data_IF_135315199095
#
_entry.id   IF_135315199095
#
_cell.length_a   1.000
_cell.length_b   1.000
_cell.length_c   1.000
_cell.angle_alpha   90.00
_cell.angle_beta   90.00
_cell.angle_gamma   90.00
#
_symmetry.space_group_name_H-M   'P 1'
#
loop_
_entity.id
_entity.type
_entity.pdbx_description
1 polymer ?
#
# COMPACT_ATOMS: atom_id res chain seq x y z
N UNK A 1 -14.42 -20.77 14.34
CA UNK A 1 -13.64 -19.94 12.96
C UNK A 1 -14.45 -19.94 11.45
N UNK A 2 -14.74 -21.58 11.41
CA UNK A 2 -14.76 -20.54 9.60
C UNK A 2 -16.04 -19.81 9.22
N UNK A 3 -17.38 -20.25 10.45
CA UNK A 3 -18.99 -19.67 10.32
C UNK A 3 -18.51 -17.64 10.33
N UNK A 4 -16.65 -17.49 11.06
CA UNK A 4 -16.52 -16.00 11.83
C UNK A 4 -16.03 -15.63 10.28
N UNK A 5 -15.39 -16.43 9.64
CA UNK A 5 -14.43 -16.01 8.39
C UNK A 5 -15.59 -15.93 7.64
N UNK A 6 -16.60 -16.57 7.30
CA UNK A 6 -17.63 -16.46 6.44
C UNK A 6 -18.39 -14.87 6.44
N UNK A 7 -18.79 -14.52 7.83
CA UNK A 7 -19.47 -13.10 8.13
C UNK A 7 -18.78 -12.29 8.13
N UNK A 8 -17.20 -12.12 8.21
CA UNK A 8 -16.43 -11.07 7.85
C UNK A 8 -16.22 -11.07 6.29
N UNK A 9 -16.16 -12.32 5.39
CA UNK A 9 -16.06 -11.84 3.93
C UNK A 9 -17.00 -11.35 3.45
N UNK A 10 -18.45 -11.65 3.76
CA UNK A 10 -20.13 -10.85 3.18
C UNK A 10 -19.98 -9.57 4.00
N UNK A 11 -19.22 -9.13 4.92
CA UNK A 11 -18.95 -7.77 5.66
C UNK A 11 -18.19 -7.28 4.72
N UNK A 12 -16.78 -7.92 4.24
CA UNK A 12 -15.89 -7.24 3.44
C UNK A 12 -16.78 -7.22 2.24
N UNK A 13 -17.44 -7.92 0.97
CA UNK A 13 -17.75 -8.27 0.33
C UNK A 13 -18.84 -6.69 0.06
N UNK A 14 -19.82 -6.52 0.95
CA UNK A 14 -20.77 -5.84 1.03
C UNK A 14 -19.94 -4.47 1.15
N UNK A 15 -18.90 -4.06 2.10
CA UNK A 15 -18.52 -2.45 1.91
C UNK A 15 -17.33 -2.90 0.52
N UNK A 16 -16.61 -3.42 -0.07
CA UNK A 16 -16.05 -3.47 -1.48
C UNK A 16 -17.44 -2.88 -2.06
N UNK A 17 -18.28 -3.43 -2.61
CA UNK A 17 -19.11 -3.08 -3.33
C UNK A 17 -20.15 -1.78 -3.06
N UNK A 18 -20.02 -1.63 -1.73
CA UNK A 18 -20.62 -0.13 -1.58
C UNK A 18 -19.19 1.07 -1.66
N UNK A 19 -19.00 0.84 -1.29
CA UNK A 19 -17.10 2.01 -1.49
C UNK A 19 -17.06 1.68 -3.34
N UNK A 20 -17.00 0.37 -3.96
CA UNK A 20 -17.14 0.74 -5.31
C UNK A 20 -18.41 1.62 -5.96
N UNK A 21 -19.17 1.60 -6.02
CA UNK A 21 -20.60 2.41 -6.12
C UNK A 21 -20.10 3.61 -6.24
N UNK A 22 -19.69 4.00 -4.68
CA UNK A 22 -19.83 5.54 -4.00
C UNK A 22 -18.40 5.53 -4.67
N UNK A 23 -17.62 4.78 -5.53
CA UNK A 23 -16.01 5.86 -6.19
C UNK A 23 -16.98 6.00 -7.27
N UNK A 24 -17.69 5.41 -8.13
CA UNK A 24 -17.78 5.24 -9.35
C UNK A 24 -18.92 6.81 -9.52
N UNK A 25 -19.88 6.34 -8.76
CA UNK A 25 -20.49 7.28 -8.79
C UNK A 25 -20.24 9.13 -8.61
N UNK A 26 -19.23 9.23 -7.44
CA UNK A 26 -18.18 10.30 -7.22
C UNK A 26 -17.41 10.85 -8.50
N UNK A 27 -17.16 9.84 -9.09
CA UNK A 27 -16.20 10.20 -10.67
C UNK A 27 -17.25 10.45 -11.99
N UNK A 28 -18.03 9.72 -11.83
CA UNK A 28 -19.37 10.05 -12.75
C UNK A 28 -20.03 11.48 -12.60
N UNK A 29 -19.71 11.51 -11.22
CA UNK A 29 -20.93 12.71 -11.07
C UNK A 29 -19.38 14.11 -10.82
N UNK A 30 -18.59 13.71 -11.15
CA UNK A 30 -17.35 15.05 -10.57
C UNK A 30 -16.29 14.47 -11.74
N UNK A 31 -16.49 14.04 -12.44
CA UNK A 31 -15.17 13.74 -13.88
C UNK A 31 -13.49 14.72 -12.89
N UNK A 32 -13.80 16.11 -13.42
CA UNK A 32 -12.64 16.70 -13.44
C UNK A 32 -11.79 16.04 -11.85
N UNK A 33 -12.35 15.30 -11.24
CA UNK A 33 -11.81 15.29 -9.38
C UNK A 33 -10.21 13.97 -10.34
N UNK A 34 -10.56 13.55 -11.10
CA UNK A 34 -9.72 12.45 -11.85
C UNK A 34 -8.09 13.51 -12.05
N UNK A 35 -8.30 14.44 -12.76
CA UNK A 35 -6.94 15.10 -12.84
C UNK A 35 -6.46 15.26 -11.32
N UNK A 36 -7.02 15.41 -10.58
CA UNK A 36 -6.32 16.13 -9.05
C UNK A 36 -6.28 14.94 -8.53
N UNK A 37 -6.41 13.58 -8.46
CA UNK A 37 -6.55 12.56 -7.87
C UNK A 37 -4.85 12.00 -8.12
N UNK A 38 -4.53 12.13 -9.82
CA UNK A 38 -3.56 11.83 -10.16
C UNK A 38 -2.19 12.70 -9.81
N UNK A 39 -2.75 13.80 -9.68
CA UNK A 39 -1.81 14.84 -9.26
C UNK A 39 -1.20 15.14 -7.47
N UNK A 40 -2.06 14.25 -7.16
CA UNK A 40 -1.78 14.22 -5.61
C UNK A 40 -1.18 13.38 -5.32
N UNK A 41 0.30 13.88 -4.21
CA UNK A 41 1.42 12.83 -4.30
C UNK A 41 1.45 11.85 -3.42
N UNK A 42 -0.25 11.97 -2.20
CA UNK A 42 -0.34 11.17 -1.44
C UNK A 42 -1.68 10.41 -1.47
N UNK A 43 -2.50 10.85 -2.51
CA UNK A 43 -3.67 10.69 -2.56
C UNK A 43 -3.90 9.64 -3.68
N UNK A 44 -2.95 9.80 -4.90
CA UNK A 44 -2.77 8.78 -5.49
C UNK A 44 -2.40 7.32 -5.24
N UNK A 45 -1.39 7.52 -4.38
CA UNK A 45 -1.15 6.22 -4.11
C UNK A 45 -1.49 5.16 -3.29
N UNK A 46 -2.91 5.81 -2.84
CA UNK A 46 -4.08 4.36 -2.50
C UNK A 46 -4.96 3.88 -3.53
N UNK A 47 -4.51 4.71 -4.41
CA UNK A 47 -5.23 3.55 -6.15
C UNK A 47 -4.94 2.15 -5.42
N UNK A 48 -4.04 1.71 -5.06
CA UNK A 48 -3.51 0.33 -4.97
C UNK A 48 -4.12 -0.20 -3.93
N UNK A 49 -4.68 0.05 -3.08
CA UNK A 49 -5.56 -0.60 -1.93
C UNK A 49 -7.23 -1.03 -3.22
N UNK A 50 -7.39 -0.66 -4.21
CA UNK A 50 -8.65 -0.97 -4.25
C UNK A 50 -8.34 -2.93 -4.90
N UNK A 51 -7.18 -3.22 -6.16
CA UNK A 51 -6.65 -4.43 -6.26
C UNK A 51 -6.51 -5.38 -4.74
N UNK A 52 -6.53 -4.86 -3.96
CA UNK A 52 -5.63 -5.34 -2.80
C UNK A 52 -6.70 -5.82 -1.62
N UNK A 53 -7.78 -5.12 -2.26
CA UNK A 53 -9.03 -5.89 -1.33
C UNK A 53 -9.54 -6.66 -2.56
N UNK A 54 -9.63 -6.48 -3.98
CA UNK A 54 -10.36 -7.14 -4.77
C UNK A 54 -9.66 -8.79 -4.77
N UNK A 55 -8.44 -8.76 -4.53
CA UNK A 55 -7.92 -10.28 -4.19
C UNK A 55 -8.16 -11.02 -3.11
N UNK A 56 -8.28 -9.60 -2.36
CA UNK A 56 -8.70 -10.78 -0.98
C UNK A 56 -9.90 -11.34 -0.43
N UNK A 57 -10.64 -10.61 -1.44
CA UNK A 57 -12.19 -11.82 -1.78
C UNK A 57 -12.03 -12.52 -2.65
N UNK A 58 -11.07 -12.73 -3.64
CA UNK A 58 -10.82 -13.64 -4.40
C UNK A 58 -10.19 -14.86 -3.76
N UNK A 59 -9.10 -14.41 -2.96
CA UNK A 59 -8.85 -15.60 -1.73
C UNK A 59 -9.77 -16.67 -1.12
N UNK A 60 -10.46 -15.52 -0.56
CA UNK A 60 -11.46 -16.20 0.53
C UNK A 60 -12.54 -16.88 -0.58
N UNK A 61 -13.05 -16.64 -1.40
CA UNK A 61 -13.68 -17.09 -2.76
C UNK A 61 -13.30 -18.38 -2.85
N UNK A 62 -11.87 -18.57 -3.08
CA UNK A 62 -11.22 -20.29 -3.49
C UNK A 62 -11.19 -20.81 -2.33
N UNK A 63 -10.97 -19.94 -0.84
CA UNK A 63 -10.08 -21.34 0.09
C UNK A 63 -11.11 -21.49 0.86
N UNK A 64 -12.20 -20.85 0.86
CA UNK A 64 -13.19 -21.05 1.66
C UNK A 64 -14.45 -21.36 1.19
N UNK A 65 -15.22 -20.83 0.35
CA UNK A 65 -16.28 -20.84 -0.74
C UNK A 65 -16.26 -22.39 -1.27
N UNK A 66 -15.39 -22.18 -2.66
CA UNK A 66 -14.91 -23.15 -3.37
C UNK A 66 -14.53 -24.24 -2.77
N UNK A 67 -13.53 -24.63 -1.98
CA UNK A 67 -11.99 -25.56 -1.63
C UNK A 67 -12.35 -26.22 -0.06
N UNK A 68 -13.08 -24.90 0.55
CA UNK A 68 -13.83 -25.74 2.00
C UNK A 68 -15.35 -26.22 2.01
N UNK A 69 -16.05 -25.53 1.41
CA UNK A 69 -17.41 -25.92 1.28
C UNK A 69 -17.93 -26.29 -0.34
N UNK A 70 -17.29 -26.30 -1.19
CA UNK A 70 -17.50 -27.18 -1.94
C UNK A 70 -18.76 -26.72 -3.23
N UNK A 71 -18.69 -25.41 -2.83
CA UNK A 71 -19.64 -24.22 -3.48
C UNK A 71 -19.05 -23.86 -5.03
N UNK A 72 -20.46 -24.16 -6.12
CA UNK A 72 -20.68 -23.49 -7.04
C UNK A 72 -19.30 -24.59 -8.41
N UNK A 73 -18.46 -25.01 -7.64
CA UNK A 73 -17.47 -25.78 -8.88
C UNK A 73 -16.93 -25.06 -9.78
N UNK A 74 -16.59 -26.00 -10.78
CA UNK A 74 -15.78 -25.41 -12.13
C UNK A 74 -16.34 -24.06 -12.62
N UNK A 75 -17.72 -23.82 -12.70
CA UNK A 75 -17.78 -22.64 -13.02
C UNK A 75 -17.59 -21.86 -12.29
N UNK A 76 -17.89 -21.53 -10.63
CA UNK A 76 -17.27 -20.42 -9.65
C UNK A 76 -15.70 -20.36 -10.10
N UNK A 77 -14.90 -21.23 -10.03
CA UNK A 77 -13.53 -21.29 -10.10
C UNK A 77 -13.27 -20.61 -11.01
N UNK A 78 -13.98 -20.95 -12.25
CA UNK A 78 -13.27 -20.16 -13.59
C UNK A 78 -13.70 -18.74 -13.61
N UNK A 79 -14.98 -18.26 -13.15
CA UNK A 79 -15.27 -16.66 -12.51
C UNK A 79 -14.36 -16.63 -11.95
N UNK A 80 -14.07 -16.75 -10.53
CA UNK A 80 -12.93 -16.33 -9.98
C UNK A 80 -11.98 -15.98 -10.70
N UNK A 81 -11.25 -17.02 -11.53
CA UNK A 81 -10.11 -17.02 -12.23
C UNK A 81 -10.23 -15.79 -13.27
N UNK A 82 -11.39 -15.80 -13.56
CA UNK A 82 -11.87 -14.62 -15.10
C UNK A 82 -11.43 -13.08 -13.82
N UNK A 83 -11.98 -13.16 -12.59
CA UNK A 83 -12.01 -11.56 -12.17
C UNK A 83 -10.37 -11.61 -11.51
N UNK A 84 -9.19 -12.45 -11.04
CA UNK A 84 -7.72 -12.42 -10.93
C UNK A 84 -7.22 -11.99 -12.04
N UNK A 85 -7.76 -12.01 -13.11
CA UNK A 85 -7.25 -11.61 -14.46
C UNK A 85 -7.42 -10.17 -14.68
N UNK A 86 -8.95 -9.84 -14.13
CA UNK A 86 -9.00 -8.24 -14.36
C UNK A 86 -8.36 -7.37 -13.20
N UNK A 87 -8.16 -8.14 -11.67
CA UNK A 87 -7.26 -7.50 -10.80
C UNK A 87 -5.86 -7.24 -11.31
N UNK A 88 -5.09 -8.43 -12.15
CA UNK A 88 -4.19 -8.32 -12.56
C UNK A 88 -3.92 -6.62 -13.08
N UNK A 89 -4.80 -6.88 -14.53
CA UNK A 89 -5.14 -5.66 -15.56
C UNK A 89 -5.07 -4.30 -14.49
N UNK A 90 -5.87 -4.40 -13.58
CA UNK A 90 -5.86 -3.22 -12.60
C UNK A 90 -4.75 -2.86 -11.47
N UNK A 91 -4.23 -4.22 -11.11
CA UNK A 91 -2.74 -3.66 -10.37
C UNK A 91 -1.84 -3.55 -11.67
N UNK A 92 -1.57 -3.75 -12.69
CA UNK A 92 -0.92 -3.19 -13.47
C UNK A 92 -0.91 -1.78 -13.80
N UNK A 93 -2.24 -1.69 -13.98
CA UNK A 93 -2.67 -0.04 -13.99
C UNK A 93 -1.90 0.44 -13.20
N UNK A 94 -2.31 0.57 -11.76
CA UNK A 94 -2.17 0.80 -10.36
C UNK A 94 -0.64 1.54 -10.22
N UNK A 95 0.24 0.21 -10.57
CA UNK A 95 1.87 0.02 -10.52
C UNK A 95 2.74 1.15 -11.80
N UNK A 96 2.29 1.08 -13.07
CA UNK A 96 2.73 1.48 -13.79
C UNK A 96 2.27 2.91 -13.86
N UNK A 97 0.98 3.19 -13.93
CA UNK A 97 0.22 4.44 -13.87
C UNK A 97 0.46 5.27 -12.66
N UNK A 98 0.17 4.98 -11.63
CA UNK A 98 1.13 5.54 -10.52
C UNK A 98 1.97 5.62 -10.03
N UNK A 99 2.95 5.04 -10.55
CA UNK A 99 4.80 5.27 -10.31
C UNK A 99 5.12 5.99 -11.27
N UNK A 100 4.22 5.85 -12.55
CA UNK A 100 4.22 7.09 -13.66
C UNK A 100 4.44 8.14 -13.26
N UNK A 101 2.79 8.48 -12.55
CA UNK A 101 2.73 9.98 -12.28
C UNK A 101 3.83 10.37 -11.38
N UNK A 102 4.16 9.68 -10.20
CA UNK A 102 5.22 10.43 -9.22
C UNK A 102 6.38 11.24 -10.30
N UNK A 103 6.55 10.58 -11.29
CA UNK A 103 8.10 11.08 -11.98
C UNK A 103 7.00 12.05 -13.00
N UNK A 104 6.08 11.94 -13.48
CA UNK A 104 5.60 12.77 -14.69
C UNK A 104 4.74 14.31 -14.16
N UNK A 105 3.89 14.09 -12.59
CA UNK A 105 2.45 15.16 -12.58
C UNK A 105 3.58 15.50 -10.98
N UNK A 106 4.18 14.75 -10.90
CA UNK A 106 4.41 15.11 -8.85
C UNK A 106 5.56 15.68 -8.77
N UNK A 107 5.62 16.41 -7.51
CA UNK A 107 7.19 16.65 -7.01
C UNK A 107 7.10 15.97 -6.04
N UNK A 108 8.28 15.46 -5.43
CA UNK A 108 8.83 14.82 -4.26
C UNK A 108 9.97 15.11 -3.86
N UNK A 109 9.96 15.31 -2.47
CA UNK A 109 11.59 15.25 -2.10
C UNK A 109 11.96 14.25 -0.80
N UNK A 110 13.19 13.77 -0.44
CA UNK A 110 13.49 12.81 0.32
C UNK A 110 12.57 12.82 1.99
N UNK A 111 12.95 14.22 2.36
CA UNK A 111 11.95 14.36 3.68
C UNK A 111 11.03 14.33 3.37
N UNK A 112 9.88 14.06 2.47
CA UNK A 112 8.54 14.07 2.05
C UNK A 112 8.46 12.70 1.67
N UNK A 113 9.50 11.89 1.45
CA UNK A 113 9.16 10.25 1.25
C UNK A 113 8.62 9.61 2.68
N UNK A 114 8.06 8.73 2.07
CA UNK A 114 7.00 7.79 3.14
C UNK A 114 6.87 6.53 2.50
N UNK A 115 6.64 5.29 3.24
CA UNK A 115 6.50 3.88 2.98
C UNK A 115 5.27 3.81 2.13
N UNK A 116 3.99 4.69 2.42
CA UNK A 116 3.33 4.86 1.13
C UNK A 116 3.46 4.61 -0.03
N UNK A 117 4.49 4.78 -0.63
CA UNK A 117 5.36 4.71 -2.02
C UNK A 117 4.99 3.31 -2.02
N UNK A 118 5.05 2.74 -1.43
CA UNK A 118 5.00 1.03 -1.48
C UNK A 118 3.72 0.73 -2.29
N UNK A 119 2.87 1.37 -2.12
CA UNK A 119 1.32 1.23 -2.17
C UNK A 119 0.79 0.74 -3.62
N UNK A 120 1.12 1.26 -4.82
CA UNK A 120 1.17 0.84 -6.14
C UNK A 120 2.04 -0.21 -6.49
N UNK A 121 2.75 -0.63 -5.86
CA UNK A 121 3.15 -1.88 -6.33
C UNK A 121 2.99 -2.83 -5.26
N UNK A 122 2.92 -2.90 -3.97
CA UNK A 122 2.24 -4.19 -3.35
C UNK A 122 0.90 -5.04 -4.24
N UNK A 123 0.38 -3.99 -4.93
CA UNK A 123 -0.58 -4.44 -6.22
C UNK A 123 -0.49 -5.89 -6.87
N UNK A 124 0.69 -5.94 -7.33
CA UNK A 124 1.47 -7.00 -7.92
C UNK A 124 1.62 -8.24 -6.87
N UNK A 125 2.43 -7.83 -6.08
CA UNK A 125 2.41 -8.95 -4.97
C UNK A 125 1.33 -9.07 -4.62
N UNK A 126 0.58 -8.76 -3.95
CA UNK A 126 -0.93 -9.46 -3.35
C UNK A 126 -1.31 -10.13 -4.52
N UNK A 127 -1.82 -9.62 -6.02
CA UNK A 127 -2.16 -10.35 -7.10
C UNK A 127 -1.36 -11.56 -7.73
N UNK A 128 -0.37 -11.16 -6.83
CA UNK A 128 0.43 -12.67 -7.31
C UNK A 128 0.23 -14.33 -6.26
N UNK A 129 0.55 -13.57 -5.33
CA UNK A 129 -0.17 -14.73 -4.12
C UNK A 129 -1.65 -15.44 -4.39
N UNK A 130 -2.23 -14.26 -4.85
CA UNK A 130 -3.50 -15.12 -5.10
C UNK A 130 -3.87 -15.66 -6.21
N UNK A 131 -3.28 -15.65 -7.40
CA UNK A 131 -2.67 -16.33 -8.47
C UNK A 131 -2.14 -18.15 -7.75
N UNK A 132 -1.00 -17.86 -6.91
CA UNK A 132 -0.52 -19.06 -6.44
C UNK A 132 -1.67 -19.92 -5.65
N UNK A 133 -2.93 -19.08 -4.87
CA UNK A 133 -3.85 -19.56 -4.44
C UNK A 133 -4.61 -20.47 -5.69
N UNK A 134 -4.89 -19.78 -6.29
CA UNK A 134 -5.87 -20.50 -7.69
C UNK A 134 -5.22 -21.25 -8.12
N UNK A 135 -4.03 -21.27 -8.41
CA UNK A 135 -3.45 -22.44 -9.13
C UNK A 135 -3.60 -23.46 -8.39
N UNK A 136 -3.36 -23.95 -6.93
CA UNK A 136 -3.86 -24.97 -6.54
C UNK A 136 -5.07 -25.23 -6.81
N UNK A 137 -6.17 -24.78 -6.57
CA UNK A 137 -7.84 -24.63 -6.41
C UNK A 137 -7.67 -25.24 -8.02
N UNK A 138 -6.83 -24.58 -9.30
CA UNK A 138 -6.95 -25.18 -11.35
C UNK A 138 -6.19 -26.48 -11.20
N UNK A 139 -5.48 -26.61 -10.33
CA UNK A 139 -4.45 -28.54 -10.65
C UNK A 139 -5.65 -29.67 -11.40
N UNK A 140 -7.20 -29.75 -10.24
CA UNK A 140 -7.74 -30.78 -10.54
C UNK A 140 -8.58 -30.36 -11.74
N UNK A 141 -8.67 -29.20 -12.17
CA UNK A 141 -9.54 -29.08 -13.57
C UNK A 141 -8.72 -29.00 -14.94
N UNK A 142 -7.25 -28.26 -14.47
CA UNK A 142 -6.64 -28.17 -15.97
C UNK A 142 -5.22 -27.56 -15.20
N UNK A 143 -3.93 -28.84 -15.61
CA UNK A 143 -2.68 -28.51 -15.20
C UNK A 143 -2.03 -26.88 -15.77
N UNK A 144 -2.67 -26.80 -17.27
CA UNK A 144 -2.02 -26.04 -17.97
C UNK A 144 -2.69 -24.32 -17.66
N UNK A 145 -3.87 -24.84 -17.21
CA UNK A 145 -4.29 -23.08 -16.14
C UNK A 145 -3.85 -22.63 -15.00
N UNK A 146 -3.56 -23.84 -14.49
CA UNK A 146 -2.63 -23.68 -13.08
C UNK A 146 -1.41 -23.35 -13.20
N UNK A 147 -0.59 -24.16 -14.18
CA UNK A 147 0.98 -23.43 -14.56
C UNK A 147 0.78 -22.22 -14.92
N UNK A 148 -0.30 -21.35 -16.09
CA UNK A 148 0.14 -20.60 -16.98
C UNK A 148 0.03 -19.33 -15.41
N UNK A 149 -1.09 -19.70 -14.54
CA UNK A 149 -1.61 -18.70 -13.25
C UNK A 149 -0.06 -18.92 -12.55
N UNK A 150 0.58 -19.64 -12.35
CA UNK A 150 1.62 -19.85 -11.59
C UNK A 150 2.60 -18.50 -11.74
N UNK A 151 2.99 -19.17 -13.77
CA UNK A 151 4.04 -18.49 -14.12
C UNK A 151 3.87 -17.17 -14.12
N UNK A 152 2.68 -16.07 -14.21
CA UNK A 152 2.40 -15.10 -14.12
C UNK A 152 2.53 -14.86 -12.75
N UNK A 153 1.91 -15.60 -11.77
CA UNK A 153 2.09 -14.65 -10.37
C UNK A 153 3.79 -15.08 -10.15
N UNK A 154 4.56 -15.87 -10.52
CA UNK A 154 6.10 -15.96 -10.00
C UNK A 154 6.58 -14.20 -11.08
N UNK A 155 6.34 -13.82 -12.47
CA UNK A 155 6.46 -12.87 -12.73
C UNK A 155 5.80 -11.56 -11.78
N UNK A 156 4.85 -11.26 -11.90
CA UNK A 156 4.46 -10.61 -10.73
C UNK A 156 5.15 -10.26 -9.40
N UNK A 157 5.44 -11.00 -8.77
CA UNK A 157 6.13 -11.10 -7.52
C UNK A 157 7.47 -10.53 -7.71
N UNK A 158 8.38 -10.96 -8.64
CA UNK A 158 9.23 -10.81 -8.95
C UNK A 158 10.06 -9.47 -9.03
N UNK A 159 8.75 -8.89 -10.26
CA UNK A 159 8.60 -7.44 -10.53
C UNK A 159 8.21 -6.38 -9.34
N UNK A 160 7.12 -7.37 -8.40
CA UNK A 160 6.78 -6.16 -7.12
C UNK A 160 8.05 -6.33 -6.44
N UNK A 161 8.75 -6.97 -5.94
CA UNK A 161 9.74 -6.95 -4.93
C UNK A 161 11.08 -6.28 -5.36
N UNK A 162 10.75 -6.59 -6.51
CA UNK A 162 12.55 -5.61 -7.04
C UNK A 162 12.27 -4.47 -6.85
N UNK A 163 10.88 -3.97 -7.24
CA UNK A 163 10.91 -2.27 -7.05
C UNK A 163 10.70 -2.15 -5.65
N UNK A 164 10.10 -3.17 -4.86
CA UNK A 164 9.96 -2.77 -3.00
C UNK A 164 10.94 -2.64 -2.56
N UNK A 165 11.97 -3.54 -3.22
CA UNK A 165 13.31 -3.51 -2.11
C UNK A 165 13.93 -2.41 -2.63
N UNK A 166 14.08 -1.59 -3.54
CA UNK A 166 14.80 -0.30 -4.22
C UNK A 166 14.17 0.74 -3.39
N UNK A 167 12.60 0.95 -3.12
CA UNK A 167 12.04 1.58 -2.40
C UNK A 167 11.65 1.67 -0.83
N UNK A 168 12.65 0.33 -0.48
CA UNK A 168 12.76 0.27 1.04
C UNK A 168 14.16 0.46 1.38
N UNK A 169 15.24 0.45 0.66
CA UNK A 169 16.71 1.11 0.43
C UNK A 169 16.73 2.43 0.50
N UNK A 170 15.81 3.00 -0.21
CA UNK A 170 15.79 4.60 -0.19
C UNK A 170 14.84 5.23 1.29
N UNK A 171 13.62 4.51 1.56
CA UNK A 171 12.92 4.72 3.27
C UNK A 171 13.95 4.20 3.99
N UNK A 172 15.09 3.41 4.13
CA UNK A 172 15.60 3.42 5.33
C UNK A 172 16.72 4.97 5.35
N UNK A 173 17.28 5.22 3.88
CA UNK A 173 17.86 6.24 3.75
C UNK A 173 17.24 7.50 4.51
N UNK A 174 15.88 7.61 4.25
CA UNK A 174 14.83 8.51 4.37
C UNK A 174 14.95 8.45 6.45
N UNK A 175 15.31 7.23 6.47
CA UNK A 175 14.89 7.54 8.10
C UNK A 175 15.89 7.67 8.90
N UNK A 176 17.61 7.45 8.42
CA UNK A 176 18.74 7.61 8.86
C UNK A 176 19.03 9.50 8.39
N UNK A 177 18.49 9.96 7.66
CA UNK A 177 18.71 11.72 7.05
C UNK A 177 17.38 11.93 7.93
N UNK A 178 16.14 11.85 8.22
CA UNK A 178 15.35 12.41 8.64
C UNK A 178 14.24 12.30 9.48
N UNK A 179 14.84 11.44 10.25
CA UNK A 179 14.27 10.50 11.54
C UNK A 179 12.31 9.75 10.87
N UNK A 180 11.96 9.60 12.27
CA UNK A 180 10.74 8.80 12.18
C UNK A 180 9.92 9.74 11.49
N UNK A 181 8.36 9.45 10.56
CA UNK A 181 7.80 10.27 10.10
C UNK A 181 6.60 11.21 11.66
N UNK A 182 6.68 12.10 11.81
CA UNK A 182 5.35 13.14 13.16
C UNK A 182 4.47 11.92 13.05
N UNK A 183 3.52 12.15 14.28
CA UNK A 183 2.51 11.91 14.36
C UNK A 183 1.60 10.83 14.09
N UNK A 184 0.35 10.44 13.01
CA UNK A 184 -0.42 9.31 13.31
C UNK A 184 0.47 8.64 11.19
N UNK A 185 1.19 9.65 10.89
CA UNK A 185 2.09 9.02 10.42
C UNK A 185 3.19 8.38 10.24
N UNK A 186 3.66 8.25 11.56
CA UNK A 186 4.81 7.02 12.35
C UNK A 186 4.36 5.68 12.10
N UNK A 187 2.50 5.50 12.09
CA UNK A 187 2.42 4.13 12.04
C UNK A 187 2.59 3.55 10.36
N UNK A 188 3.22 4.09 9.93
CA UNK A 188 3.70 3.75 8.63
C UNK A 188 4.96 2.82 8.63
N UNK A 189 5.64 2.67 9.76
CA UNK A 189 6.88 2.23 9.39
C UNK A 189 6.56 0.93 9.79
N UNK A 190 5.56 0.46 9.59
CA UNK A 190 4.93 -1.13 9.47
C UNK A 190 4.63 -1.56 7.99
N UNK A 191 4.29 -0.75 7.21
CA UNK A 191 4.13 -1.22 5.68
C UNK A 191 5.08 -1.49 4.63
N UNK A 192 6.38 -1.53 5.47
CA UNK A 192 7.61 -2.54 5.12
C UNK A 192 7.40 -4.09 5.04
N UNK A 193 6.65 -4.38 6.35
CA UNK A 193 6.14 -5.86 6.78
C UNK A 193 5.19 -6.38 5.24
N UNK A 194 4.42 -5.27 4.99
CA UNK A 194 3.60 -5.51 3.22
C UNK A 194 4.19 -6.42 2.77
N UNK A 195 4.98 -6.22 1.68
CA UNK A 195 6.12 -6.33 0.34
C UNK A 195 6.84 -7.75 1.10
N UNK A 196 7.60 -7.63 1.98
CA UNK A 196 8.09 -8.21 2.35
C UNK A 196 7.94 -9.90 2.75
N UNK A 197 6.85 -9.67 3.62
CA UNK A 197 5.78 -10.90 4.35
C UNK A 197 4.99 -11.51 2.92
N UNK A 198 4.38 -10.59 2.16
CA UNK A 198 3.81 -10.90 1.08
C UNK A 198 4.61 -11.63 -0.08
N UNK A 199 5.42 -10.95 -0.94
CA UNK A 199 5.95 -11.80 -1.30
C UNK A 199 6.87 -13.01 -0.62
N UNK A 200 7.68 -13.71 0.33
CA UNK A 200 7.88 -15.05 1.11
C UNK A 200 6.45 -15.59 0.52
N UNK A 201 5.09 -15.05 1.15
CA UNK A 201 3.95 -15.90 0.65
C UNK A 201 3.84 -16.33 -0.87
N UNK A 202 3.63 -15.54 -1.61
CA UNK A 202 3.88 -15.52 -2.79
C UNK A 202 4.54 -16.72 -3.52
N UNK A 203 6.37 -16.18 -3.17
CA UNK A 203 7.04 -17.21 -3.57
C UNK A 203 6.93 -18.65 -2.49
N UNK A 204 6.28 -19.00 -1.63
CA UNK A 204 6.83 -20.20 -1.18
C UNK A 204 5.27 -21.18 -1.66
N UNK A 205 3.86 -20.21 -1.93
CA UNK A 205 2.67 -20.93 -3.03
C UNK A 205 3.33 -21.26 -4.31
N UNK A 206 4.23 -20.23 -4.80
CA UNK A 206 4.53 -20.84 -6.25
C UNK A 206 5.73 -21.78 -6.38
N UNK A 207 6.22 -22.69 -4.98
CA UNK A 207 7.33 -23.49 -5.15
C UNK A 207 5.50 -24.61 -4.85
N UNK A 208 5.24 -24.47 -3.61
CA UNK A 208 4.13 -25.50 -3.51
C UNK A 208 3.76 -26.40 -4.59
N UNK A 209 3.20 -25.16 -5.76
CA UNK A 209 2.30 -25.37 -7.46
C UNK A 209 3.67 -26.22 -8.01
N UNK A 210 4.72 -25.63 -7.59
CA UNK A 210 5.88 -26.12 -9.31
C UNK A 210 5.90 -27.73 -8.97
N UNK A 211 5.42 -27.91 -7.24
CA UNK A 211 6.18 -29.08 -7.06
C UNK A 211 4.85 -30.30 -7.64
N UNK A 212 3.90 -29.95 -7.73
CA UNK A 212 2.57 -30.09 -8.02
C UNK A 212 2.27 -30.41 -9.54
N UNK A 213 3.11 -29.36 -10.30
CA UNK A 213 2.96 -29.24 -11.43
C UNK A 213 4.13 -29.67 -12.28
N UNK A 214 5.11 -30.37 -11.78
CA UNK A 214 6.33 -30.45 -12.69
C UNK A 214 6.51 -31.96 -12.06
N UNK A 215 7.18 -33.03 -13.13
CA UNK A 215 6.61 -33.41 -14.52
C UNK A 215 5.51 -34.48 -14.40
N UNK A 216 4.62 -34.60 -15.77
CA UNK A 216 5.04 -34.72 -16.84
C UNK A 216 4.42 -34.15 -17.84
N UNK A 217 4.68 -33.07 -18.75
CA UNK A 217 4.56 -32.62 -19.52
C UNK A 217 5.59 -33.47 -20.69
N UNK A 218 5.41 -33.67 -22.42
CA UNK A 218 6.16 -34.83 -22.81
C UNK A 218 7.15 -34.28 -23.56
N UNK A 219 8.43 -34.51 -23.27
CA UNK A 219 9.85 -35.09 -24.00
C UNK A 219 11.02 -33.13 -24.36
N UNK A 220 9.89 -31.92 -24.61
CA UNK A 220 10.40 -30.73 -25.28
C UNK A 220 11.65 -30.22 -24.65
N UNK A 221 11.93 -30.65 -23.21
CA UNK A 221 13.25 -29.67 -22.65
C UNK A 221 14.01 -30.54 -22.16
N UNK A 222 15.52 -29.73 -22.77
CA UNK A 222 16.56 -30.75 -22.65
C UNK A 222 17.42 -30.27 -20.91
N UNK A 223 16.55 -28.94 -20.54
CA UNK A 223 17.40 -28.49 -19.51
C UNK A 223 16.69 -29.42 -17.70
N UNK A 224 15.84 -30.36 -18.23
CA UNK A 224 15.22 -31.02 -17.49
C UNK A 224 15.37 -32.28 -16.96
N UNK A 225 15.98 -33.16 -18.21
CA UNK A 225 15.99 -34.09 -18.37
C UNK A 225 17.45 -35.01 -17.75
N UNK A 226 17.80 -34.02 -16.90
CA UNK A 226 19.61 -34.75 -15.88
C UNK A 226 18.81 -34.85 -13.89
N UNK A 227 17.74 -35.15 -13.70
CA UNK A 227 16.80 -35.87 -12.87
C UNK A 227 16.47 -37.18 -13.29
N UNK A 228 17.21 -37.92 -12.53
CA UNK A 228 16.77 -39.93 -13.05
C UNK A 228 16.20 -40.03 -11.65
N UNK A 229 15.40 -39.30 -11.16
CA UNK A 229 13.70 -39.71 -10.70
C UNK A 229 12.90 -38.95 -10.69
N UNK A 230 11.71 -39.17 -11.04
CA UNK A 230 10.41 -38.60 -10.98
C UNK A 230 10.05 -37.40 -9.90
N UNK A 231 9.56 -36.07 -10.17
CA UNK A 231 9.36 -35.17 -9.69
C UNK A 231 10.66 -34.57 -8.81
N UNK A 232 11.80 -34.99 -8.87
CA UNK A 232 13.41 -34.55 -8.67
C UNK A 232 12.87 -32.91 -8.43
N UNK A 233 12.74 -32.37 -10.03
CA UNK A 233 12.80 -30.57 -10.20
C UNK A 233 11.76 -29.93 -9.33
N UNK A 234 10.50 -30.50 -9.04
CA UNK A 234 9.66 -29.90 -8.49
C UNK A 234 9.98 -30.18 -7.08
N UNK A 235 10.08 -30.51 -6.33
CA UNK A 235 10.80 -30.43 -4.75
C UNK A 235 12.15 -29.66 -4.83
N UNK A 236 12.81 -29.60 -5.94
CA UNK A 236 14.04 -28.28 -5.67
C UNK A 236 13.54 -27.26 -5.80
N UNK A 237 12.82 -27.06 -6.40
CA UNK A 237 11.97 -25.43 -6.66
C UNK A 237 11.33 -25.28 -5.33
N UNK A 238 10.53 -26.04 -4.93
CA UNK A 238 9.37 -26.14 -3.58
C UNK A 238 10.83 -25.53 -2.38
N UNK A 239 12.04 -26.14 -2.63
CA UNK A 239 12.96 -26.15 -1.16
C UNK A 239 13.35 -24.65 -1.57
N UNK A 240 14.26 -24.29 -2.63
CA UNK A 240 14.36 -22.77 -3.19
C UNK A 240 13.58 -21.73 -2.48
N UNK A 241 12.02 -22.14 -3.16
CA UNK A 241 11.28 -21.34 -2.95
C UNK A 241 10.97 -20.92 -1.62
N UNK A 242 10.80 -22.33 -0.16
CA UNK A 242 11.02 -22.08 0.61
C UNK A 242 11.95 -21.78 1.72
N UNK A 243 13.27 -21.34 1.17
CA UNK A 243 14.21 -20.95 1.58
C UNK A 243 13.95 -19.51 1.23
N UNK A 244 14.11 -18.56 0.49
CA UNK A 244 13.69 -17.29 -0.23
C UNK A 244 12.57 -16.66 0.47
N UNK A 245 11.47 -17.76 0.88
CA UNK A 245 10.46 -17.25 1.55
C UNK A 245 10.95 -17.31 3.29
N UNK A 246 11.96 -17.89 3.76
CA UNK A 246 12.51 -17.48 5.31
C UNK A 246 13.37 -16.61 5.16
N UNK A 247 14.10 -15.78 4.16
CA UNK A 247 15.02 -14.86 4.00
C UNK A 247 14.02 -13.58 3.68
N UNK A 248 12.81 -13.64 3.26
CA UNK A 248 12.02 -12.85 2.69
C UNK A 248 11.53 -12.43 3.94
N UNK A 249 10.87 -13.18 5.40
CA UNK A 249 10.49 -13.38 6.30
C UNK A 249 11.41 -12.30 7.50
N UNK A 250 12.68 -13.20 7.25
CA UNK A 250 13.38 -12.43 8.18
C UNK A 250 13.87 -11.45 7.63
N UNK A 251 13.89 -10.85 6.52
CA UNK A 251 14.02 -9.20 6.62
C UNK A 251 12.79 -8.26 7.06
N UNK A 252 11.42 -8.95 6.75
CA UNK A 252 9.87 -8.44 7.39
C UNK A 252 10.37 -8.64 9.14
N UNK A 253 10.73 -9.67 9.39
CA UNK A 253 11.04 -9.65 11.26
C UNK A 253 11.78 -7.88 11.37
N UNK A 254 13.43 -8.23 10.71
CA UNK A 254 14.01 -6.98 10.84
C UNK A 254 12.94 -5.89 10.49
N UNK A 255 12.60 -5.52 9.90
CA UNK A 255 11.20 -4.32 9.46
C UNK A 255 10.50 -4.26 11.09
N UNK A 256 9.92 -5.41 11.12
CA UNK A 256 8.58 -5.11 12.35
C UNK A 256 10.28 -4.92 13.86
N UNK A 257 10.96 -5.53 14.10
CA UNK A 257 11.81 -5.20 15.10
C UNK A 257 12.19 -3.62 15.18
N UNK A 258 12.36 -3.07 13.99
CA UNK A 258 12.33 -1.47 13.57
C UNK A 258 11.07 -0.83 13.42
N UNK A 259 10.09 -1.32 13.20
CA UNK A 259 8.71 -0.84 13.90
C UNK A 259 8.22 -0.90 15.48
N UNK A 260 8.53 -1.48 15.72
CA UNK A 260 8.58 -1.66 17.33
C UNK A 260 9.86 -0.38 17.99
N UNK A 261 10.62 -0.43 17.81
CA UNK A 261 11.48 0.27 18.53
C UNK A 261 11.30 2.16 17.79
N UNK A 262 10.85 1.89 16.50
CA UNK A 262 9.84 3.22 16.15
C UNK A 262 8.76 4.03 16.78
N UNK A 263 7.70 3.25 17.07
CA UNK A 263 6.67 3.25 18.19
C UNK A 263 7.41 3.39 19.59
N UNK A 264 8.44 2.39 20.14
CA UNK A 264 8.70 2.74 21.23
C UNK A 264 9.39 4.25 21.69
N UNK A 265 10.20 4.65 20.87
CA UNK A 265 10.70 6.48 21.01
C UNK A 265 10.07 7.00 20.08
N UNK A 266 9.01 6.81 19.04
CA UNK A 266 8.24 8.08 18.95
C UNK A 266 7.06 8.25 19.33
N UNK A 267 6.38 7.29 20.10
CA UNK A 267 5.12 7.83 21.12
C UNK A 267 5.79 8.92 22.39
N UNK A 268 6.50 8.74 23.15
CA UNK A 268 7.00 8.67 24.08
C UNK A 268 5.96 8.96 25.07
N UNK A 269 5.55 10.25 26.16
CA UNK A 269 4.02 9.86 26.78
C UNK A 269 3.28 10.74 26.06
N UNK A 270 3.33 10.95 24.53
CA UNK A 270 2.12 11.95 23.78
C UNK A 270 1.27 10.40 23.35
N UNK A 271 0.24 10.98 23.27
CA UNK A 271 -1.27 9.76 22.58
C UNK A 271 -1.52 10.79 21.40
N UNK A 272 -1.23 9.71 20.00
CA UNK A 272 -1.15 9.84 18.72
C UNK A 272 -3.01 9.77 19.03
N UNK A 273 -3.84 10.71 18.53
CA UNK A 273 -4.69 10.65 18.13
C UNK A 273 -5.16 9.95 17.02
N UNK A 274 -6.53 9.73 17.16
CA UNK A 274 -7.26 8.47 16.29
C UNK A 274 -7.47 8.95 14.95
N UNK A 275 -6.86 8.08 13.67
CA UNK A 275 -7.06 8.83 12.10
C UNK A 275 -7.13 7.60 11.58
N UNK A 276 -8.22 7.79 10.39
CA UNK A 276 -8.26 6.41 9.50
C UNK A 276 -7.09 5.80 8.95
N UNK A 277 -5.94 6.84 8.68
CA UNK A 277 -4.61 6.15 8.17
C UNK A 277 -3.80 5.05 9.30
N UNK A 278 -4.51 4.64 10.40
CA UNK A 278 -4.12 3.62 11.64
C UNK A 278 -4.82 2.54 10.71
N UNK A 279 -5.49 2.62 9.65
CA UNK A 279 -5.85 1.14 8.66
C UNK A 279 -4.90 0.61 7.97
N UNK A 280 -3.73 1.32 7.90
CA UNK A 280 -2.44 1.22 7.17
C UNK A 280 -1.64 0.24 8.35
N UNK A 281 -2.06 -0.49 9.82
CA UNK A 281 -1.66 -0.99 10.50
C UNK A 281 -1.99 -2.42 9.80
N UNK A 282 -3.40 -3.01 9.38
CA UNK A 282 -3.88 -4.14 9.33
C UNK A 282 -2.87 -4.83 8.51
N UNK A 283 -2.64 -3.91 7.18
CA UNK A 283 -2.40 -5.37 6.08
C UNK A 283 -1.07 -5.98 6.13
N UNK A 284 0.44 -5.29 6.89
CA UNK A 284 1.03 -5.39 7.40
C UNK A 284 1.23 -6.33 7.71
N UNK A 285 0.76 -6.52 9.30
CA UNK A 285 0.27 -7.27 10.54
C UNK A 285 -0.11 -8.78 9.76
N UNK A 286 -0.71 -8.24 9.09
CA UNK A 286 -1.64 -9.38 8.88
C UNK A 286 -0.90 -10.63 7.68
N UNK A 287 0.15 -9.96 6.26
CA UNK A 287 0.60 -10.59 5.54
C UNK A 287 1.93 -11.21 6.59
N UNK A 288 2.23 -10.63 7.71
CA UNK A 288 3.60 -11.21 8.27
C UNK A 288 3.17 -12.87 9.20
N UNK A 289 1.51 -12.20 9.42
CA UNK A 289 0.95 -13.82 10.44
C UNK A 289 1.36 -14.70 9.22
N UNK A 290 0.40 -14.53 8.00
CA UNK A 290 0.15 -15.45 7.35
C UNK A 290 1.36 -16.51 6.86
N UNK A 291 2.66 -15.25 6.55
CA UNK A 291 3.72 -16.12 6.03
C UNK A 291 4.62 -16.82 7.12
N UNK A 292 4.40 -16.45 8.45
CA UNK A 292 5.22 -17.19 9.79
C UNK A 292 4.04 -18.48 10.30
N UNK A 293 2.90 -18.65 9.48
CA UNK A 293 1.92 -19.71 10.11
C UNK A 293 1.92 -20.41 8.39
N UNK A 294 2.53 -20.16 7.23
CA UNK A 294 2.80 -21.10 6.58
C UNK A 294 4.24 -21.46 6.18
N UNK A 295 5.40 -20.96 6.91
CA UNK A 295 6.58 -21.29 7.47
C UNK A 295 6.57 -22.68 8.27
N UNK A 296 5.40 -22.52 9.17
CA UNK A 296 5.37 -22.98 10.55
C UNK A 296 4.73 -24.50 9.70
N UNK A 297 4.11 -24.53 8.51
CA UNK A 297 3.38 -25.66 8.07
C UNK A 297 4.25 -26.24 7.12
N UNK A 298 4.97 -25.24 6.27
CA UNK A 298 6.65 -26.17 5.56
C UNK A 298 7.10 -26.49 6.66
N UNK A 299 7.83 -25.99 7.49
CA UNK A 299 8.98 -26.61 8.44
C UNK A 299 8.19 -27.81 9.48
N UNK A 300 7.29 -28.04 10.00
CA UNK A 300 6.21 -28.42 11.13
C UNK A 300 6.47 -28.09 12.17
N UNK A 301 7.18 -26.10 12.57
CA UNK A 301 7.61 -26.18 13.55
C UNK A 301 6.68 -25.53 14.35
N UNK A 302 6.52 -25.98 15.71
CA UNK A 302 5.84 -25.33 16.65
C UNK A 302 6.12 -24.10 17.28
N UNK A 303 7.56 -23.47 17.06
CA UNK A 303 7.17 -22.35 17.36
C UNK A 303 7.42 -21.32 16.29
N UNK A 304 7.34 -21.32 15.30
CA UNK A 304 6.09 -20.44 13.80
C UNK A 304 5.07 -20.74 13.85
N UNK A 305 4.49 -22.19 14.79
CA UNK A 305 3.02 -22.12 15.14
C UNK A 305 2.62 -21.09 15.80
N UNK A 306 3.47 -21.65 17.25
CA UNK A 306 2.88 -20.62 18.43
C UNK A 306 2.99 -19.40 18.23
N UNK A 307 3.99 -18.55 17.55
CA UNK A 307 4.46 -17.27 16.46
C UNK A 307 3.02 -16.18 15.72
N UNK A 308 3.12 -17.54 14.88
CA UNK A 308 2.04 -16.84 13.85
C UNK A 308 0.71 -16.82 14.22
N UNK A 309 0.00 -17.70 15.49
CA UNK A 309 -1.00 -17.65 16.04
C UNK A 309 -1.36 -16.68 17.08
N UNK A 310 -0.06 -16.31 17.25
CA UNK A 310 0.13 -15.11 18.90
C UNK A 310 -0.11 -13.45 17.47
N UNK A 311 0.54 -13.43 16.49
CA UNK A 311 0.75 -12.88 15.31
C UNK A 311 -1.03 -12.43 14.72
N UNK A 312 -1.40 -13.26 14.67
CA UNK A 312 -2.70 -13.71 13.86
C UNK A 312 -3.67 -13.00 14.70
N UNK A 313 -3.81 -13.60 16.13
CA UNK A 313 -4.83 -13.01 16.85
C UNK A 313 -4.84 -11.49 17.53
N UNK A 314 -3.18 -10.85 17.47
CA UNK A 314 -3.01 -9.53 17.89
C UNK A 314 -3.52 -8.49 16.74
N UNK A 315 -3.34 -9.42 15.09
CA UNK A 315 -3.97 -8.68 13.86
C UNK A 315 -5.47 -8.49 13.97
N UNK A 316 -6.34 -9.53 14.28
CA UNK A 316 -7.40 -9.91 14.69
C UNK A 316 -8.39 -8.78 15.54
N UNK A 317 -7.05 -8.57 16.69
CA UNK A 317 -7.53 -7.60 18.06
C UNK A 317 -7.90 -6.12 17.41
N UNK A 318 -6.10 -6.07 16.33
CA UNK A 318 -6.42 -4.57 15.74
C UNK A 318 -7.29 -4.11 14.74
N UNK A 319 -7.62 -5.26 13.80
CA UNK A 319 -8.71 -4.93 13.01
C UNK A 319 -9.91 -4.43 13.45
N UNK A 320 -10.93 -5.67 14.39
CA UNK A 320 -11.74 -4.99 15.40
C UNK A 320 -11.72 -4.10 16.38
N UNK A 321 -10.65 -3.57 16.56
CA UNK A 321 -10.56 -1.90 17.54
C UNK A 321 -10.43 -0.74 16.52
N UNK A 322 -9.94 -1.01 15.24
CA UNK A 322 -10.00 0.01 14.36
C UNK A 322 -11.26 -0.15 13.30
N UNK A 323 -12.02 -1.20 13.61
CA UNK A 323 -13.50 -1.54 12.37
C UNK A 323 -14.46 -0.72 13.91
N UNK A 324 -14.39 -0.52 14.82
CA UNK A 324 -15.82 -0.62 16.12
C UNK A 324 -15.50 0.88 16.22
N UNK A 325 -13.80 1.62 16.24
CA UNK A 325 -13.58 3.21 16.67
C UNK A 325 -14.03 3.73 14.94
N UNK A 326 -14.26 3.08 13.59
CA UNK A 326 -14.52 3.65 12.05
C UNK A 326 -16.29 3.78 12.91
N UNK A 327 -16.62 2.90 13.39
CA UNK A 327 -18.00 2.91 13.50
C UNK A 327 -18.42 3.91 14.05
N UNK A 328 -18.05 4.52 15.43
CA UNK A 328 -17.88 5.23 16.30
C UNK A 328 -18.11 6.56 16.04
N UNK A 329 -17.09 6.84 14.88
CA UNK A 329 -16.55 8.08 14.49
C UNK A 329 -17.45 8.10 13.59
N UNK A 330 -17.94 7.48 12.68
CA UNK A 330 -18.93 7.69 11.73
C UNK A 330 -20.44 8.21 12.20
N UNK A 331 -20.69 7.28 13.20
CA UNK A 331 -22.30 7.53 14.35
C UNK A 331 -21.88 8.97 14.51
N UNK A 332 -20.57 9.74 15.27
CA UNK A 332 -20.74 11.28 15.58
C UNK A 332 -21.18 12.08 14.00
N UNK A 333 -20.20 11.59 13.45
CA UNK A 333 -20.47 12.44 12.16
C UNK A 333 -21.69 12.46 11.61
N UNK A 334 -22.60 11.39 11.40
CA UNK A 334 -23.92 11.57 11.26
C UNK A 334 -24.80 12.19 12.01
N UNK A 335 -24.66 12.13 13.94
CA UNK A 335 -25.38 13.05 14.80
C UNK A 335 -25.27 14.47 14.04
N UNK A 336 -24.08 15.10 14.20
CA UNK A 336 -23.29 16.74 13.89
C UNK A 336 -23.62 16.90 13.22
N UNK A 337 -24.25 16.61 12.14
CA UNK A 337 -25.06 16.58 10.49
C UNK A 337 -26.22 16.79 10.54
N UNK A 338 -27.05 15.95 11.16
CA UNK A 338 -28.42 15.87 11.75
C UNK A 338 -29.00 16.75 12.89
N UNK A 339 -28.12 17.71 13.25
CA UNK A 339 -28.37 18.89 14.84
C UNK A 339 -27.79 19.96 13.55
N UNK A 340 -27.03 19.93 12.61
CA UNK A 340 -27.24 21.20 11.49
C UNK A 340 -27.96 22.18 10.43
N UNK A 341 -29.42 21.41 10.75
CA UNK A 341 -30.38 21.77 9.87
C UNK A 341 -31.23 22.88 10.25
N UNK A 342 -31.44 23.23 11.40
CA UNK A 342 -32.55 24.33 12.17
C UNK A 342 -32.09 25.18 13.01
N UNK A 343 -30.89 25.28 13.21
CA UNK A 343 -30.53 26.59 13.48
C UNK A 343 -30.27 28.33 12.91
N UNK A 344 -30.94 27.94 11.73
CA UNK A 344 -30.83 29.00 10.67
C UNK A 344 -31.57 30.09 10.21
N UNK A 345 -32.38 30.01 11.53
CA UNK A 345 -33.77 30.83 11.13
C UNK A 345 -33.99 31.69 12.77
N UNK A 346 -32.66 31.87 13.59
CA UNK A 346 -32.74 32.77 14.54
C UNK A 346 -32.65 34.41 14.18
N UNK A 347 -33.79 35.21 14.45
CA UNK A 347 -33.68 36.89 13.52
C UNK A 347 -32.64 37.68 14.37
N UNK A 348 -32.07 38.26 13.40
CA UNK A 348 -30.97 39.62 13.85
C UNK A 348 -32.05 40.65 13.22
N UNK A 349 -32.63 41.08 13.76
CA UNK A 349 -33.14 42.63 13.26
C UNK A 349 -32.32 43.59 12.48
N UNK A 350 -32.19 43.62 11.35
CA UNK A 350 -31.09 45.02 10.95
C UNK A 350 -31.44 46.23 11.03
N UNK A 351 -31.11 46.96 11.90
CA UNK A 351 -31.34 48.52 11.76
C UNK A 351 -30.75 49.26 10.54
N UNK A 352 -31.41 49.77 9.39
CA UNK A 352 -30.57 50.56 8.54
C UNK A 352 -31.07 51.56 9.19
N UNK A 353 -30.64 52.82 9.76
CA UNK A 353 -30.92 54.50 9.43
C UNK A 353 -29.90 55.74 9.32
N UNK A 354 -30.13 55.83 7.87
CA UNK A 354 -29.50 56.49 7.17
C UNK A 354 -29.69 58.31 7.11
N UNK A 355 -28.80 58.94 7.84
CA UNK A 355 -28.58 60.46 8.08
C UNK A 355 -26.79 61.11 8.34
N UNK A 356 -26.34 61.99 7.82
CA UNK A 356 -27.01 62.61 6.63
C UNK A 356 -25.53 63.81 6.47
N UNK A 357 -25.30 64.37 5.92
CA UNK A 357 -24.55 66.10 5.72
C UNK A 357 -23.60 66.06 6.32
N UNK A 358 -22.68 67.58 6.14
CA UNK A 358 -21.92 68.05 6.71
C UNK A 358 -20.32 68.12 6.83
N UNK A 359 -19.91 67.93 5.46
CA UNK A 359 -18.28 68.27 4.90
C UNK A 359 -17.60 69.28 6.51
N UNK A 360 -16.60 69.07 6.38
CA UNK A 360 -15.77 70.47 7.31
C UNK A 360 -13.98 69.90 6.85
N UNK A 361 -13.56 71.03 6.51
CA UNK A 361 -11.98 70.72 6.80
C UNK A 361 -11.79 71.50 7.89
N UNK A 362 -10.45 70.78 8.38
CA UNK A 362 -9.57 72.03 9.03
C UNK A 362 -8.08 71.64 9.07
N UNK A 363 -7.05 72.38 8.79
CA UNK A 363 -5.59 72.61 7.91
C UNK A 363 -4.76 73.11 9.40
N UNK A 364 -4.24 72.67 9.77
CA UNK A 364 -2.51 73.30 10.51
C UNK A 364 -1.68 72.91 10.35
N UNK A 365 -0.39 73.46 8.98
CA UNK A 365 0.23 73.96 10.01
C UNK A 365 1.58 73.74 10.98
N UNK A 366 2.35 73.24 10.30
CA UNK A 366 3.77 73.50 10.14
C UNK A 366 4.75 73.30 11.67
N UNK A 367 5.99 72.85 11.52
CA UNK A 367 7.16 73.14 12.12
C UNK A 367 8.30 72.60 11.30
N UNK A 368 9.59 73.77 11.27
CA UNK A 368 10.76 72.98 10.52
C UNK A 368 11.68 72.52 11.59
N UNK A 369 12.42 71.69 11.00
CA UNK A 369 14.04 71.27 11.13
C UNK A 369 14.73 70.30 10.52
N UNK A 370 15.10 70.22 9.18
CA UNK A 370 16.82 70.58 9.40
C UNK A 370 17.31 70.15 9.81
N UNK A 371 18.35 69.03 8.67
CA UNK A 371 19.99 68.82 8.76
C UNK A 371 20.07 67.69 6.85
N UNK A 372 21.06 68.38 6.52
CA UNK A 372 21.86 67.57 5.16
C UNK A 372 22.47 66.72 5.60
N UNK A 373 23.22 65.98 4.76
CA UNK A 373 24.43 66.37 3.69
C UNK A 373 24.38 64.78 3.02
N UNK A 374 24.89 65.47 1.83
CA UNK A 374 24.97 64.12 0.82
C UNK A 374 26.79 64.18 0.39
N UNK A 375 27.55 63.56 -0.43
CA UNK A 375 26.99 62.76 -1.87
C UNK A 375 27.98 61.88 -2.28
N UNK A 376 27.30 60.83 -3.43
CA UNK A 376 27.55 60.28 -4.20
C UNK A 376 29.00 59.56 -4.25
N UNK A 377 29.04 58.19 -5.32
CA UNK A 377 30.26 57.22 -5.46
C UNK A 377 31.18 57.26 -6.40
N UNK A 378 31.77 56.51 -6.29
CA UNK A 378 32.65 55.77 -7.53
C UNK A 378 33.47 54.52 -7.77
N UNK A 379 34.20 53.85 -8.37
CA UNK A 379 33.87 53.62 -9.64
C UNK A 379 34.91 52.71 -10.76
N UNK A 380 34.93 51.37 -10.90
CA UNK A 380 35.87 51.29 -12.04
C UNK A 380 36.88 50.11 -12.03
N UNK A 381 37.46 49.17 -12.45
CA UNK A 381 37.45 48.64 -13.61
C UNK A 381 37.18 46.97 -12.82
N UNK A 382 38.24 45.84 -13.38
CA UNK A 382 39.35 45.51 -14.04
C UNK A 382 39.43 44.15 -14.58
N UNK A 383 39.87 43.54 -15.63
CA UNK A 383 40.31 42.17 -15.93
C UNK A 383 41.54 42.39 -16.70
N UNK A 384 42.07 40.33 -16.96
CA UNK A 384 41.58 39.24 -17.79
C UNK A 384 41.86 38.05 -17.57
N UNK A 385 41.79 37.37 -17.99
CA UNK A 385 42.46 36.25 -18.32
C UNK A 385 43.09 35.06 -17.28
N UNK A 386 43.30 33.77 -17.21
CA UNK A 386 44.08 33.07 -17.67
C UNK A 386 43.26 31.54 -18.01
N UNK A 387 43.65 30.83 -18.95
CA UNK A 387 43.26 29.44 -19.21
C UNK A 387 44.10 28.31 -19.09
N UNK A 388 43.21 27.27 -18.73
CA UNK A 388 43.93 25.90 -18.88
C UNK A 388 43.18 24.68 -18.87
N UNK A 389 43.71 23.72 -19.31
CA UNK A 389 42.80 22.21 -20.13
C UNK A 389 43.12 21.22 -19.75
N UNK A 390 42.60 20.38 -18.94
CA UNK A 390 42.85 18.79 -18.96
C UNK A 390 41.61 18.01 -19.04
N UNK A 391 41.73 16.71 -20.09
CA UNK A 391 40.65 15.45 -20.09
C UNK A 391 41.43 14.44 -19.09
N UNK A 392 40.63 13.70 -18.00
CA UNK A 392 41.03 12.62 -17.91
C UNK A 392 40.28 11.63 -18.56
N UNK A 393 40.73 10.10 -18.89
CA UNK A 393 39.55 9.37 -19.47
C UNK A 393 39.72 8.20 -18.30
N UNK A 394 38.51 7.14 -17.85
CA UNK A 394 38.49 6.20 -17.34
C UNK A 394 39.20 4.72 -17.51
N UNK A 395 40.27 4.55 -16.81
CA UNK A 395 40.65 2.52 -16.87
C UNK A 395 39.16 2.03 -17.22
#
# INVERSE_FOLDING_TARGET
MLVLSLIVSFLNLFLFVLFTILLITKYLCYPDRWKSLIRNPVTSLFAGCFPMAGTTLINVAVQVVHTRYHVGGKGFLYFIWSMWWLDIVVSLLCCWLGVNAMFVYQKHTLQTMSATWLLPIVTLIVAASSGGIIGQALVQYSATYALNTVVVSVFLVVVGLTFALMILTIYLLRLILHGLPPGASLLSVFLPLGPTGQSGYAILLAGQNFRILFPPLSDVSQLIRLGTHENSVGVIVDIICTCSAFLLWSIATMWLLYAVLAIYTGLGNSVIPYRISFWGLVFPNTVYANLTIQLANAFDSRAFRVWGSIYAAGSLILWLSLFLRSVWELKIFFIAHEESPSTATAQIPVQYTSSGSSFSQHRSTGNMSSHSTEISPHRIETSPQSTETSTIKYP
#
